data_IF_249101674672
#
_entry.id   IF_249101674672
#
_cell.length_a   1.000
_cell.length_b   1.000
_cell.length_c   1.000
_cell.angle_alpha   90.00
_cell.angle_beta   90.00
_cell.angle_gamma   90.00
#
_symmetry.space_group_name_H-M   'P 1'
#
loop_
_entity.id
_entity.type
_entity.pdbx_description
1 polymer ?
#
# COMPACT_ATOMS: atom_id res chain seq x y z
N UNK A 1 -13.32 -24.50 2.39
CA UNK A 1 -12.45 -24.74 1.10
C UNK A 1 -12.65 -24.88 -0.11
N UNK A 2 -13.46 -25.38 -0.86
CA UNK A 2 -13.42 -24.88 -2.20
C UNK A 2 -13.96 -23.70 -3.37
N UNK A 3 -14.72 -22.71 -2.36
CA UNK A 3 -14.51 -21.49 -2.81
C UNK A 3 -13.41 -20.82 -2.93
N UNK A 4 -12.39 -20.91 -1.61
CA UNK A 4 -11.18 -20.27 -1.93
C UNK A 4 -9.32 -21.35 -2.04
N UNK A 5 -9.79 -22.47 -2.81
CA UNK A 5 -9.18 -23.08 -3.02
C UNK A 5 -8.16 -23.85 -1.89
N UNK A 6 -8.69 -23.74 -0.71
CA UNK A 6 -7.59 -24.62 0.27
C UNK A 6 -7.56 -25.88 0.20
N UNK A 7 -6.13 -26.34 0.17
CA UNK A 7 -5.46 -27.38 0.09
C UNK A 7 -4.62 -27.06 1.26
N UNK A 8 -4.75 -28.28 2.22
CA UNK A 8 -3.87 -28.41 3.37
C UNK A 8 -3.01 -29.76 2.93
N UNK A 9 -1.46 -29.40 4.11
CA UNK A 9 -0.83 -30.53 3.78
C UNK A 9 -1.20 -32.11 4.47
N UNK A 10 -1.99 -31.60 5.49
CA UNK A 10 -2.48 -33.42 5.71
C UNK A 10 -3.92 -33.12 6.69
N UNK A 11 -3.97 -34.17 7.03
CA UNK A 11 -5.73 -34.40 7.87
C UNK A 11 -5.51 -33.12 9.50
N UNK A 12 -4.62 -33.97 9.98
CA UNK A 12 -4.45 -32.85 11.12
C UNK A 12 -4.17 -31.32 11.00
N UNK A 13 -3.49 -30.87 10.23
CA UNK A 13 -3.83 -29.30 9.58
C UNK A 13 -5.11 -29.17 9.30
N UNK A 14 -5.59 -30.27 8.64
CA UNK A 14 -7.01 -29.32 8.20
C UNK A 14 -7.92 -29.48 8.91
N UNK A 15 -7.54 -30.53 10.40
CA UNK A 15 -9.03 -30.23 11.43
C UNK A 15 -8.21 -29.49 12.60
N UNK A 16 -7.07 -28.60 12.72
CA UNK A 16 -6.29 -27.48 13.15
C UNK A 16 -7.21 -26.20 12.48
N UNK A 17 -7.26 -26.44 11.26
CA UNK A 17 -7.71 -24.91 10.50
C UNK A 17 -9.47 -25.26 9.93
N UNK A 18 -10.17 -26.23 10.66
CA UNK A 18 -11.22 -26.42 10.85
C UNK A 18 -11.79 -25.90 12.19
N UNK A 19 -11.01 -25.97 13.34
CA UNK A 19 -11.32 -25.60 14.56
C UNK A 19 -10.89 -24.14 14.67
N UNK A 20 -10.32 -23.86 13.68
CA UNK A 20 -10.17 -21.69 13.71
C UNK A 20 -11.09 -21.60 13.21
N UNK A 21 -11.35 -22.12 11.85
CA UNK A 21 -12.33 -21.80 11.31
C UNK A 21 -13.70 -21.72 12.10
N UNK A 22 -14.24 -22.82 12.77
CA UNK A 22 -15.08 -22.82 13.36
C UNK A 22 -15.48 -21.56 14.17
N UNK A 23 -14.78 -21.30 15.45
CA UNK A 23 -14.14 -20.69 15.82
C UNK A 23 -14.56 -18.87 15.49
N UNK A 24 -14.01 -18.97 13.84
CA UNK A 24 -13.88 -17.41 13.37
C UNK A 24 -15.67 -17.20 12.87
N UNK A 25 -15.97 -18.21 12.96
CA UNK A 25 -17.98 -18.75 12.33
C UNK A 25 -19.08 -18.36 13.47
N UNK A 26 -18.54 -18.68 14.76
CA UNK A 26 -18.99 -18.56 16.00
C UNK A 26 -18.78 -16.67 15.76
N UNK A 27 -17.45 -16.54 15.99
CA UNK A 27 -17.37 -14.99 16.31
C UNK A 27 -18.05 -13.82 15.17
N UNK A 28 -17.96 -14.26 14.06
CA UNK A 28 -19.00 -13.57 12.86
C UNK A 28 -20.43 -13.26 13.08
N UNK A 29 -21.08 -14.77 13.47
CA UNK A 29 -21.89 -14.65 14.00
C UNK A 29 -22.56 -13.77 15.06
N UNK A 30 -21.82 -13.56 16.07
CA UNK A 30 -21.98 -13.20 17.48
C UNK A 30 -22.07 -11.39 17.26
N UNK A 31 -21.02 -11.54 16.47
CA UNK A 31 -20.60 -9.47 16.04
C UNK A 31 -21.62 -9.28 15.59
N UNK A 32 -22.60 -9.97 14.20
CA UNK A 32 -23.65 -9.47 13.37
C UNK A 32 -24.65 -9.85 14.06
N UNK A 33 -24.93 -10.15 15.01
CA UNK A 33 -26.19 -10.13 16.14
C UNK A 33 -26.60 -9.30 16.82
N UNK A 34 -25.34 -8.77 17.58
CA UNK A 34 -25.58 -7.66 18.50
C UNK A 34 -25.76 -5.99 17.83
N UNK A 35 -25.73 -6.41 16.14
CA UNK A 35 -26.84 -4.94 15.33
C UNK A 35 -25.75 -3.75 16.02
N UNK A 36 -25.37 -3.23 16.67
CA UNK A 36 -24.22 -2.18 17.44
C UNK A 36 -23.17 -1.63 16.69
N UNK A 37 -23.01 -1.67 15.57
CA UNK A 37 -21.62 -1.77 14.60
C UNK A 37 -22.46 -0.98 13.24
N UNK A 38 -21.26 -0.30 12.88
CA UNK A 38 -21.86 0.07 11.64
C UNK A 38 -21.34 -0.33 10.53
N UNK A 39 -20.99 -1.95 10.76
CA UNK A 39 -20.10 -2.87 10.04
C UNK A 39 -20.88 -3.81 9.93
N UNK A 40 -20.58 -4.74 9.18
CA UNK A 40 -21.28 -6.59 9.00
C UNK A 40 -19.53 -7.29 9.10
N UNK A 41 -19.68 -8.17 9.65
CA UNK A 41 -18.40 -9.29 9.78
C UNK A 41 -18.86 -10.48 8.50
N UNK A 42 -18.02 -10.78 7.51
CA UNK A 42 -18.27 -11.90 6.62
C UNK A 42 -17.07 -12.97 6.42
N UNK A 43 -17.35 -14.08 6.45
CA UNK A 43 -16.30 -14.88 5.97
C UNK A 43 -15.85 -14.90 4.50
N UNK A 44 -14.38 -15.29 5.26
CA UNK A 44 -13.48 -14.60 3.97
C UNK A 44 -12.30 -16.03 3.76
N UNK A 45 -11.34 -15.50 2.78
CA UNK A 45 -10.07 -16.25 2.64
C UNK A 45 -9.49 -16.52 4.01
N UNK A 46 -9.83 -15.23 5.01
CA UNK A 46 -8.38 -15.77 5.91
C UNK A 46 -9.34 -16.35 7.32
N UNK A 47 -10.84 -16.67 7.32
CA UNK A 47 -11.12 -17.42 8.05
C UNK A 47 -10.72 -18.62 8.62
N UNK A 48 -10.02 -18.97 8.20
CA UNK A 48 -9.24 -20.28 8.71
C UNK A 48 -7.88 -20.15 9.38
N UNK A 49 -7.43 -18.98 9.33
CA UNK A 49 -6.31 -18.38 9.94
C UNK A 49 -6.68 -17.69 11.97
N UNK A 50 -5.74 -18.07 12.47
CA UNK A 50 -5.65 -17.58 14.06
C UNK A 50 -5.46 -16.03 13.68
N UNK A 51 -5.87 -15.18 14.55
CA UNK A 51 -5.52 -13.54 14.75
C UNK A 51 -3.85 -13.32 14.70
N UNK A 52 -3.25 -14.69 15.71
CA UNK A 52 -1.45 -14.40 15.22
C UNK A 52 -0.99 -14.80 14.12
N UNK A 53 -1.61 -15.83 13.27
CA UNK A 53 -1.19 -16.30 11.83
C UNK A 53 -1.59 -15.04 11.25
N UNK A 54 -2.70 -14.54 11.11
CA UNK A 54 -3.28 -13.51 10.39
C UNK A 54 -2.24 -12.34 10.67
N UNK A 55 -1.75 -11.78 12.14
CA UNK A 55 -1.32 -10.11 12.23
C UNK A 55 0.35 -11.11 11.49
N UNK A 56 0.96 -11.91 11.69
CA UNK A 56 2.30 -12.79 11.18
C UNK A 56 2.16 -12.18 9.52
N UNK A 57 1.28 -12.73 9.06
CA UNK A 57 1.31 -12.99 7.76
C UNK A 57 0.50 -12.19 6.65
N UNK A 58 -0.20 -11.77 7.29
CA UNK A 58 -0.79 -10.45 6.57
C UNK A 58 -0.86 -9.38 6.54
N UNK A 59 -0.09 -8.84 7.34
CA UNK A 59 0.16 -7.28 8.02
C UNK A 59 1.90 -7.23 7.46
N UNK A 60 2.22 -6.64 8.33
CA UNK A 60 3.80 -6.07 7.99
C UNK A 60 4.49 -4.44 8.11
N UNK A 61 3.22 -3.94 8.24
CA UNK A 61 3.81 -2.90 8.80
C UNK A 61 4.88 -2.55 10.39
N UNK A 62 5.88 -1.70 10.60
CA UNK A 62 6.74 -1.82 11.28
C UNK A 62 6.41 -0.65 11.69
N UNK A 63 6.54 0.08 13.03
CA UNK A 63 6.45 1.65 13.40
C UNK A 63 8.02 1.93 13.61
N UNK A 64 8.71 2.81 13.08
CA UNK A 64 10.11 3.24 13.48
C UNK A 64 10.12 3.58 14.81
N UNK A 65 10.70 3.05 16.00
CA UNK A 65 10.94 3.60 16.99
C UNK A 65 11.87 4.91 17.09
N UNK A 66 12.86 5.41 15.80
CA UNK A 66 12.73 6.62 15.82
C UNK A 66 12.48 7.64 15.08
N UNK A 67 11.60 8.15 15.12
CA UNK A 67 11.59 9.49 14.01
C UNK A 67 12.52 10.38 14.45
N UNK A 68 13.70 10.62 13.60
CA UNK A 68 14.46 11.68 13.37
C UNK A 68 13.66 11.99 12.38
N UNK A 69 13.24 13.52 12.63
CA UNK A 69 12.42 14.64 12.26
C UNK A 69 13.17 15.54 11.76
N UNK A 70 14.05 15.57 10.80
CA UNK A 70 15.03 16.02 10.27
C UNK A 70 15.14 16.35 8.97
N UNK A 71 13.92 15.78 7.85
CA UNK A 71 13.67 16.48 6.77
C UNK A 71 13.50 17.70 7.02
N UNK A 72 13.97 18.48 6.56
CA UNK A 72 13.22 20.25 5.82
C UNK A 72 11.83 19.77 5.20
N UNK A 73 10.65 18.66 5.61
CA UNK A 73 9.50 19.41 4.73
C UNK A 73 9.24 20.53 4.66
N UNK A 74 9.08 21.11 3.63
CA UNK A 74 8.69 22.51 3.26
C UNK A 74 7.30 22.56 3.11
N UNK A 75 6.39 21.45 3.42
CA UNK A 75 4.92 21.27 2.80
C UNK A 75 4.75 20.80 4.49
N UNK A 76 3.45 21.93 4.66
CA UNK A 76 2.80 21.97 5.81
C UNK A 76 1.33 22.14 5.58
N UNK A 77 0.38 20.66 5.99
CA UNK A 77 -0.49 21.10 5.95
C UNK A 77 -1.49 22.01 6.46
N UNK A 78 -0.70 22.98 7.38
CA UNK A 78 -1.78 23.88 7.84
C UNK A 78 -1.56 24.93 7.12
N UNK A 79 -1.23 25.11 5.99
CA UNK A 79 -1.89 26.09 5.13
C UNK A 79 -2.54 25.61 4.06
N UNK A 80 -3.81 24.64 3.69
CA UNK A 80 -4.71 24.11 3.51
C UNK A 80 -5.85 25.01 4.12
N UNK A 81 -6.93 25.63 3.41
CA UNK A 81 -7.86 26.12 3.90
C UNK A 81 -8.78 24.77 3.63
N UNK A 82 -9.94 24.58 4.50
CA UNK A 82 -11.03 23.89 4.57
C UNK A 82 -11.77 23.41 3.52
N UNK A 83 -12.22 25.09 3.36
CA UNK A 83 -12.29 25.20 1.68
C UNK A 83 -11.97 24.37 0.01
N UNK A 84 -10.62 24.11 0.79
CA UNK A 84 -9.79 23.61 -0.61
C UNK A 84 -9.65 22.43 -1.31
N UNK A 85 -10.70 21.61 0.01
CA UNK A 85 -10.80 19.90 0.32
C UNK A 85 -12.62 19.64 -0.36
N UNK A 86 -13.02 18.81 -1.82
CA UNK A 86 -14.12 18.69 -1.84
C UNK A 86 -14.67 17.87 -0.47
N UNK A 87 -16.12 17.85 -0.98
CA UNK A 87 -16.55 17.40 0.59
C UNK A 87 -17.30 15.76 0.51
N UNK A 88 -16.12 15.16 -0.84
CA UNK A 88 -16.19 13.65 -1.09
C UNK A 88 -15.30 13.83 -2.61
N UNK A 89 -14.37 12.51 -2.29
CA UNK A 89 -13.29 12.39 -3.33
C UNK A 89 -13.35 10.78 -3.21
N UNK A 90 -13.11 10.59 -4.25
CA UNK A 90 -12.97 8.70 -4.91
C UNK A 90 -12.42 8.84 -5.58
N UNK A 91 -10.75 8.28 -5.51
CA UNK A 91 -9.76 8.21 -6.54
C UNK A 91 -9.68 6.91 -7.44
N UNK A 92 -10.94 6.16 -7.07
CA UNK A 92 -10.87 4.95 -7.98
C UNK A 92 -11.45 5.36 -9.12
N UNK A 93 -12.53 6.33 -9.11
CA UNK A 93 -13.62 6.93 -10.39
C UNK A 93 -12.94 8.16 -10.91
N UNK A 94 -11.60 8.08 -10.38
CA UNK A 94 -10.76 8.97 -11.31
C UNK A 94 -9.77 8.47 -11.93
N UNK A 95 -9.41 7.30 -11.74
CA UNK A 95 -8.79 6.44 -12.60
C UNK A 95 -7.38 6.27 -11.59
N UNK A 96 -7.18 6.80 -10.56
CA UNK A 96 -5.97 7.14 -10.10
C UNK A 96 -5.64 5.58 -8.53
N UNK A 97 -6.34 4.40 -9.08
CA UNK A 97 -6.28 3.15 -8.28
C UNK A 97 -6.20 2.24 -9.08
N UNK A 98 -4.99 1.26 -9.14
CA UNK A 98 -4.90 -0.13 -9.64
C UNK A 98 -6.11 -0.51 -9.07
N UNK A 99 -6.71 -2.21 -9.96
CA UNK A 99 -6.90 -3.49 -9.06
C UNK A 99 -6.19 -3.74 -8.34
N UNK A 100 -7.17 -3.75 -6.96
CA UNK A 100 -6.84 -4.94 -5.88
C UNK A 100 -5.87 -6.40 -5.98
N UNK A 101 -4.44 -6.07 -5.14
CA UNK A 101 -3.65 -6.58 -5.31
C UNK A 101 -3.93 -7.68 -3.92
N UNK A 102 -3.07 -8.91 -3.73
CA UNK A 102 -2.77 -9.87 -3.10
C UNK A 102 -1.52 -9.99 -2.45
N UNK A 103 -1.17 -9.49 -1.70
CA UNK A 103 0.15 -9.69 -0.66
C UNK A 103 0.75 -11.41 0.00
N UNK A 104 -0.33 -12.15 -0.45
CA UNK A 104 -0.25 -13.61 -0.66
C UNK A 104 0.25 -13.48 1.49
N UNK A 105 0.96 -14.86 1.99
CA UNK A 105 1.49 -15.10 3.28
C UNK A 105 2.48 -14.18 3.66
N UNK A 106 3.29 -13.07 3.02
CA UNK A 106 4.03 -11.93 3.00
C UNK A 106 3.43 -11.11 3.89
N UNK A 107 4.34 -10.53 4.93
CA UNK A 107 4.72 -9.78 5.92
C UNK A 107 4.67 -8.16 5.36
N UNK A 108 4.38 -7.97 3.86
CA UNK A 108 4.79 -7.17 2.69
C UNK A 108 3.57 -5.75 2.42
N UNK A 109 2.79 -5.87 3.80
CA UNK A 109 1.72 -4.69 3.35
C UNK A 109 2.09 -3.22 3.22
N UNK A 110 3.38 -3.12 3.99
CA UNK A 110 4.53 -1.78 3.81
C UNK A 110 4.58 -1.45 2.15
N UNK A 111 5.18 -2.41 1.79
CA UNK A 111 5.65 -2.35 -0.17
C UNK A 111 4.35 -2.19 -1.06
N UNK A 112 3.32 -2.31 -0.78
CA UNK A 112 1.56 -2.68 -1.39
C UNK A 112 1.14 -1.16 -1.15
N UNK A 113 1.20 -0.37 0.22
CA UNK A 113 0.47 0.57 0.81
C UNK A 113 1.77 2.13 -0.19
N UNK A 114 2.87 1.66 0.02
CA UNK A 114 4.19 2.88 -0.78
C UNK A 114 3.63 2.72 -2.23
N UNK A 115 3.66 1.31 -3.10
CA UNK A 115 3.53 1.32 -4.30
C UNK A 115 2.14 1.67 -4.60
N UNK A 116 0.84 1.75 -3.82
CA UNK A 116 -0.38 2.29 -4.12
C UNK A 116 -0.10 3.82 -4.32
N UNK A 117 0.36 4.32 -3.51
CA UNK A 117 0.39 6.13 -2.89
C UNK A 117 1.48 6.48 -4.19
N UNK A 118 2.40 5.83 -5.13
CA UNK A 118 3.13 5.87 -5.79
C UNK A 118 2.39 6.12 -7.12
N UNK A 119 1.37 4.71 -7.39
CA UNK A 119 0.52 4.92 -8.68
C UNK A 119 -0.23 6.20 -9.12
N UNK A 120 -0.68 6.26 -7.59
CA UNK A 120 -2.50 7.28 -7.72
C UNK A 120 -1.33 8.53 -7.86
N UNK A 121 -0.23 9.09 -7.61
CA UNK A 121 0.67 10.10 -7.89
C UNK A 121 1.02 10.56 -9.62
N UNK A 122 1.41 9.35 -9.64
CA UNK A 122 2.13 8.97 -11.30
C UNK A 122 0.52 9.30 -12.34
N UNK A 123 -0.67 8.51 -12.00
CA UNK A 123 -1.83 8.92 -12.35
C UNK A 123 -2.55 10.47 -12.09
N UNK A 124 -2.38 10.69 -11.29
CA UNK A 124 -2.76 12.47 -11.13
C UNK A 124 -2.00 13.76 -11.68
N UNK A 125 -0.36 12.83 -12.06
CA UNK A 125 0.40 14.13 -12.18
C UNK A 125 0.27 13.69 -13.70
N UNK A 126 0.56 12.80 -14.59
CA UNK A 126 0.68 12.12 -16.25
C UNK A 126 -0.61 11.50 -16.89
N UNK A 127 -1.73 11.85 -15.92
CA UNK A 127 -2.90 10.74 -16.58
C UNK A 127 -2.47 9.31 -17.15
N UNK A 128 -1.46 8.87 -16.49
CA UNK A 128 -1.71 7.60 -17.16
C UNK A 128 -1.10 6.51 -15.76
N UNK A 129 -1.98 5.66 -15.48
CA UNK A 129 -1.83 4.75 -14.41
C UNK A 129 -1.58 3.52 -14.87
N UNK A 130 -0.24 3.10 -14.04
CA UNK A 130 0.99 2.30 -14.07
C UNK A 130 1.32 1.48 -13.35
N UNK A 131 1.02 -0.17 -13.75
CA UNK A 131 0.94 -0.95 -12.02
C UNK A 131 2.60 -0.80 -11.94
N UNK A 132 3.20 -0.67 -11.06
CA UNK A 132 4.16 -0.78 -10.14
C UNK A 132 4.53 -2.53 -9.56
N UNK A 133 5.73 -2.58 -8.80
CA UNK A 133 6.03 -3.93 -8.50
C UNK A 133 6.49 -3.62 -6.85
N UNK A 134 5.57 -3.99 -6.00
CA UNK A 134 5.78 -4.38 -4.86
C UNK A 134 7.29 -5.31 -4.68
N UNK A 135 7.29 -6.49 -5.05
CA UNK A 135 8.62 -7.03 -4.81
C UNK A 135 9.91 -6.77 -5.09
N UNK A 136 9.78 -5.14 -6.22
CA UNK A 136 11.46 -4.40 -6.14
C UNK A 136 11.25 -4.21 -5.03
N UNK A 137 10.28 -3.54 -4.30
CA UNK A 137 10.49 -2.81 -2.82
C UNK A 137 10.94 -3.98 -1.78
N UNK A 138 10.42 -4.84 -1.81
CA UNK A 138 10.54 -6.27 -0.58
C UNK A 138 11.97 -6.51 -0.78
N UNK A 139 12.54 -6.92 -1.93
CA UNK A 139 13.87 -7.39 -2.64
C UNK A 139 14.62 -6.16 -2.20
N UNK A 140 14.51 -5.30 -2.81
CA UNK A 140 15.96 -4.42 -2.88
C UNK A 140 15.93 -3.16 -1.50
N UNK A 141 15.12 -3.15 -0.85
CA UNK A 141 15.16 -1.92 0.23
C UNK A 141 15.13 -3.23 1.69
N UNK A 142 15.73 -4.12 1.68
CA UNK A 142 15.49 -5.08 3.02
C UNK A 142 17.56 -4.65 3.17
N UNK A 143 17.48 -4.74 4.51
CA UNK A 143 18.70 -4.47 4.98
C UNK A 143 18.96 -2.73 6.12
N UNK A 144 20.41 -2.10 6.34
CA UNK A 144 20.34 -1.55 7.07
C UNK A 144 20.20 0.25 6.52
N UNK A 145 20.48 -0.12 5.07
CA UNK A 145 20.36 1.21 4.16
C UNK A 145 18.93 1.72 4.38
N UNK A 146 17.93 0.93 4.16
CA UNK A 146 16.81 1.24 4.42
C UNK A 146 15.67 0.75 5.31
N UNK A 147 15.99 0.05 6.11
CA UNK A 147 15.30 -0.97 7.58
C UNK A 147 14.35 -1.48 7.30
N UNK A 148 13.65 -1.99 6.18
CA UNK A 148 12.71 -2.84 5.84
C UNK A 148 13.56 -4.47 5.92
N UNK A 149 12.74 -5.16 6.29
CA UNK A 149 12.80 -6.66 6.08
C UNK A 149 11.94 -7.56 5.36
N UNK A 150 11.64 -7.43 4.32
CA UNK A 150 11.06 -8.03 3.45
C UNK A 150 9.65 -8.38 4.01
N UNK A 151 9.29 -9.31 4.08
CA UNK A 151 8.11 -10.57 4.43
C UNK A 151 8.00 -10.59 5.63
N UNK A 152 9.25 -9.78 6.22
CA UNK A 152 9.16 -9.49 8.00
C UNK A 152 8.94 -8.36 8.38
N UNK A 153 8.60 -7.81 7.65
CA UNK A 153 7.62 -6.23 7.97
C UNK A 153 8.61 -5.01 7.52
N UNK A 154 8.32 -3.85 7.15
CA UNK A 154 9.01 -2.67 6.99
C UNK A 154 8.23 -1.36 7.68
N UNK A 155 9.15 -0.31 7.47
CA UNK A 155 8.40 0.74 7.38
C UNK A 155 7.85 1.80 5.75
N UNK A 156 7.02 2.84 6.11
CA UNK A 156 6.47 3.45 4.77
C UNK A 156 7.16 4.87 4.73
N UNK A 157 9.02 4.66 5.08
CA UNK A 157 9.33 5.67 5.10
C UNK A 157 10.77 5.91 3.79
N UNK A 158 10.45 7.45 3.07
CA UNK A 158 11.70 7.44 1.90
C UNK A 158 11.58 6.38 1.25
N UNK A 159 11.08 5.79 0.56
CA UNK A 159 11.15 5.31 -0.78
C UNK A 159 11.61 6.74 -1.46
N UNK A 160 12.50 6.93 -2.04
CA UNK A 160 13.32 7.76 -3.52
C UNK A 160 12.48 6.86 -4.96
N UNK A 161 11.42 6.85 -5.13
CA UNK A 161 10.65 6.57 -6.43
C UNK A 161 11.49 7.73 -7.44
N UNK A 162 12.67 8.04 -7.56
CA UNK A 162 12.72 8.63 -9.06
C UNK A 162 11.82 8.32 -9.99
N UNK A 163 11.08 9.70 -9.90
CA UNK A 163 10.05 9.89 -11.73
C UNK A 163 10.76 10.24 -12.54
N UNK A 164 11.76 11.08 -12.27
CA UNK A 164 12.54 11.50 -13.55
C UNK A 164 13.11 10.44 -14.67
N UNK A 165 12.39 9.62 -14.88
CA UNK A 165 13.32 8.42 -16.10
C UNK A 165 12.42 8.61 -17.11
N UNK A 166 11.31 9.50 -17.42
CA UNK A 166 10.58 9.21 -18.63
C UNK A 166 10.22 10.83 -19.19
N UNK A 167 11.49 11.41 -19.42
CA UNK A 167 11.60 12.78 -20.43
C UNK A 167 11.05 12.07 -21.81
N UNK A 168 9.83 12.14 -22.14
CA UNK A 168 9.41 12.02 -23.66
C UNK A 168 8.25 13.64 -23.64
N UNK A 169 8.52 14.36 -23.71
CA UNK A 169 7.77 15.62 -23.89
C UNK A 169 6.28 15.26 -24.84
N UNK A 170 4.62 15.31 -23.81
CA UNK A 170 3.63 15.16 -24.63
C UNK A 170 3.18 16.59 -24.46
N UNK A 171 2.69 17.62 -25.35
CA UNK A 171 2.28 18.55 -24.92
C UNK A 171 0.69 18.94 -23.93
N UNK A 172 1.28 20.02 -23.06
CA UNK A 172 0.19 20.30 -21.92
C UNK A 172 -1.00 20.67 -22.77
N UNK A 173 -2.17 19.89 -22.90
CA UNK A 173 -3.42 20.44 -22.58
C UNK A 173 -4.65 21.21 -20.97
N UNK A 174 -4.32 22.71 -21.36
CA UNK A 174 -5.00 23.46 -20.40
C UNK A 174 -6.43 23.14 -20.02
N UNK A 175 -6.70 22.57 -18.16
CA UNK A 175 -7.90 22.77 -18.11
C UNK A 175 -7.61 23.35 -16.72
N UNK A 176 -8.50 24.21 -15.84
CA UNK A 176 -8.19 24.75 -14.75
C UNK A 176 -8.74 24.60 -13.82
N UNK A 177 -8.44 23.17 -13.69
CA UNK A 177 -8.53 22.77 -11.72
C UNK A 177 -7.13 22.46 -11.33
N UNK A 178 -6.03 22.36 -11.89
CA UNK A 178 -4.73 21.72 -11.40
C UNK A 178 -3.43 23.09 -10.86
N UNK A 179 -3.74 23.82 -10.70
CA UNK A 179 -2.97 25.23 -10.33
C UNK A 179 -2.21 24.82 -8.92
N UNK A 180 -3.11 24.31 -7.98
CA UNK A 180 -2.74 24.16 -6.77
C UNK A 180 -1.97 23.11 -6.78
N UNK A 181 -2.04 21.72 -7.45
CA UNK A 181 -1.65 20.48 -8.20
C UNK A 181 0.07 20.44 -8.36
N UNK A 182 -0.05 21.21 -9.66
CA UNK A 182 0.91 21.23 -10.45
C UNK A 182 2.48 21.96 -9.17
N UNK A 183 2.47 22.94 -8.61
CA UNK A 183 3.37 23.56 -7.54
C UNK A 183 3.70 22.04 -6.47
N UNK A 184 2.67 20.82 -5.96
CA UNK A 184 3.47 19.84 -5.23
C UNK A 184 3.60 18.90 -5.95
N UNK A 185 3.93 18.90 -7.63
CA UNK A 185 4.47 17.82 -8.65
C UNK A 185 5.89 18.32 -8.47
N UNK A 186 5.92 19.51 -8.83
CA UNK A 186 7.53 20.64 -9.11
C UNK A 186 8.49 20.05 -8.07
N UNK A 187 7.98 20.67 -6.42
CA UNK A 187 8.65 20.05 -5.70
C UNK A 187 9.36 18.93 -5.63
N UNK A 188 8.62 17.62 -5.95
CA UNK A 188 9.47 16.23 -6.31
C UNK A 188 10.33 16.16 -7.29
N UNK A 189 10.82 17.15 -8.01
CA UNK A 189 11.45 17.52 -9.37
C UNK A 189 13.02 18.09 -8.71
N UNK A 190 13.45 18.56 -7.79
CA UNK A 190 14.45 19.49 -7.61
C UNK A 190 15.10 18.39 -6.27
N UNK A 191 16.32 18.78 -6.50
CA UNK A 191 17.75 17.78 -5.21
C UNK A 191 17.63 16.26 -5.19
N UNK A 192 18.05 15.80 -5.33
CA UNK A 192 19.95 15.94 -5.55
C UNK A 192 20.53 14.30 -5.89
N UNK A 193 21.42 14.43 -6.84
CA UNK A 193 22.31 13.59 -7.55
C UNK A 193 22.70 12.22 -6.38
N UNK A 194 22.54 11.11 -7.01
CA UNK A 194 23.82 10.01 -6.88
C UNK A 194 23.60 9.13 -5.73
N UNK A 195 22.79 7.59 -5.91
CA UNK A 195 23.82 6.17 -5.93
C UNK A 195 22.92 5.29 -6.12
N UNK A 196 21.40 5.26 -5.95
CA UNK A 196 20.88 4.43 -5.33
C UNK A 196 19.94 3.57 -6.70
N UNK A 197 20.05 3.77 -7.73
CA UNK A 197 19.06 3.05 -9.15
C UNK A 197 20.34 2.01 -10.01
N UNK A 198 21.26 1.62 -9.57
CA UNK A 198 22.43 0.81 -10.17
C UNK A 198 21.83 -0.42 -9.73
N UNK A 199 21.39 -1.14 -8.56
CA UNK A 199 21.47 -2.15 -8.49
C UNK A 199 19.91 -2.98 -8.62
N UNK A 200 18.78 -2.28 -8.81
CA UNK A 200 17.93 -2.98 -8.90
C UNK A 200 16.80 -1.91 -10.68
N UNK A 201 16.94 -3.01 -11.79
CA UNK A 201 16.57 -2.43 -12.92
C UNK A 201 15.05 -2.27 -12.86
N UNK A 202 14.51 -1.28 -13.44
CA UNK A 202 12.74 -0.96 -13.39
C UNK A 202 12.50 -1.65 -14.23
N UNK A 203 11.05 -2.95 -13.23
CA UNK A 203 10.62 -3.60 -14.45
C UNK A 203 9.36 -3.05 -13.81
N UNK A 204 8.64 -2.79 -15.09
CA UNK A 204 6.85 -2.09 -14.99
C UNK A 204 6.48 -3.66 -15.40
N UNK A 205 5.34 -3.93 -14.86
CA UNK A 205 4.55 -5.79 -15.00
C UNK A 205 4.00 -5.42 -16.36
#
# INVERSE_FOLDING_TARGET
MTKYGRVYADNAEKERRFAIFKNNVQFVEKFNTEGNKTYKLGLNEHSDLSDEEFLRQRTGYKRATELTSSANISFSYKDLSPTDVPPSIDWREKGAVTPIKNQGSCGSAWAFSAVAAVEGIIQIETGKLISLSEQQLVDCTSGADYGNHGCNGGFIKYLPFDTSNKTEELPAKKTTHTRLWREHARLISLQSRSLVMNRCLPIVK
#
